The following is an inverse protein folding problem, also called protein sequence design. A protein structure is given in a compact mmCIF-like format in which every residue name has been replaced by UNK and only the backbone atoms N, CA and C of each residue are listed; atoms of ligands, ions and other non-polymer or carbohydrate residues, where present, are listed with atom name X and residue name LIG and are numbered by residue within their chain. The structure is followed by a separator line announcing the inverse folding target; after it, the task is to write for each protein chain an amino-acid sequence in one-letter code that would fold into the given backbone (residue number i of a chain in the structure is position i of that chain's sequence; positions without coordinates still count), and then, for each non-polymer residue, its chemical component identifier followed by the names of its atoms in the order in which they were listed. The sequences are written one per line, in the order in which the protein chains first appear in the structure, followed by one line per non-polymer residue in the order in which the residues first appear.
data_IF_060054829442
#
_entry.id   IF_060054829442
#
_cell.length_a   1.000
_cell.length_b   1.000
_cell.length_c   1.000
_cell.angle_alpha   90.00
_cell.angle_beta   90.00
_cell.angle_gamma   90.00
#
_symmetry.space_group_name_H-M   'P 1'
#
loop_
_entity.id
_entity.type
_entity.pdbx_description
1 polymer ?
#
# COMPACT_ATOMS: atom_id res chain seq x y z
N UNK A 1 -0.88 16.11 34.99
CA UNK A 1 -1.64 16.19 34.24
C UNK A 1 -2.83 17.20 33.76
N UNK A 2 -2.93 17.74 33.08
CA UNK A 2 -4.05 18.68 32.76
C UNK A 2 -5.10 17.92 32.20
N UNK A 3 -6.57 17.70 33.04
CA UNK A 3 -7.38 17.42 32.10
C UNK A 3 -7.57 18.17 30.72
N UNK A 4 -8.08 17.45 29.62
CA UNK A 4 -8.19 18.14 28.32
C UNK A 4 -9.46 19.00 28.99
N UNK A 5 -9.82 19.94 28.31
CA UNK A 5 -11.15 20.66 28.15
C UNK A 5 -12.35 19.86 27.78
N UNK A 6 -13.73 20.44 27.49
CA UNK A 6 -14.78 19.31 26.80
C UNK A 6 -14.92 20.05 25.76
N UNK A 7 -14.03 21.18 25.49
CA UNK A 7 -14.14 21.56 23.81
C UNK A 7 -12.90 20.54 23.00
N UNK A 8 -11.78 20.44 23.78
CA UNK A 8 -10.82 19.58 22.77
C UNK A 8 -11.52 17.87 22.95
N UNK A 9 -12.71 17.23 23.29
CA UNK A 9 -13.22 16.26 23.15
C UNK A 9 -14.11 16.65 22.06
N UNK A 10 -15.35 17.70 21.98
CA UNK A 10 -15.94 18.04 21.17
C UNK A 10 -15.66 18.16 19.75
N UNK A 11 -13.87 18.96 19.83
CA UNK A 11 -13.49 18.59 18.02
C UNK A 11 -12.89 17.49 17.74
N UNK A 12 -12.28 16.77 18.86
CA UNK A 12 -11.94 15.22 17.86
C UNK A 12 -13.44 14.61 17.78
N UNK A 13 -14.26 14.25 18.36
CA UNK A 13 -15.63 13.85 18.06
C UNK A 13 -16.14 14.51 16.83
N UNK A 14 -16.07 15.64 16.36
CA UNK A 14 -16.54 16.28 15.01
C UNK A 14 -15.40 15.69 14.04
N UNK A 15 -14.07 15.76 14.66
CA UNK A 15 -13.08 15.29 13.47
C UNK A 15 -13.04 13.64 13.42
N UNK A 16 -13.46 12.98 13.98
CA UNK A 16 -13.66 11.48 13.61
C UNK A 16 -15.08 11.21 13.36
N UNK A 17 -16.15 11.93 13.29
CA UNK A 17 -17.40 11.59 12.69
C UNK A 17 -17.14 12.57 11.02
N UNK A 18 -16.40 13.44 11.00
CA UNK A 18 -15.97 13.52 9.48
C UNK A 18 -15.34 12.59 8.85
N UNK A 19 -14.56 12.32 9.62
CA UNK A 19 -13.33 11.38 9.10
C UNK A 19 -13.99 9.57 8.64
N UNK A 20 -15.16 9.32 9.52
CA UNK A 20 -15.68 8.19 9.16
C UNK A 20 -17.19 7.91 8.56
N UNK A 21 -17.72 9.71 8.60
CA UNK A 21 -18.87 9.61 7.28
C UNK A 21 -18.37 9.32 5.99
N UNK A 22 -17.52 9.22 5.03
CA UNK A 22 -17.29 8.74 4.25
C UNK A 22 -17.52 7.24 3.73
N UNK A 23 -16.53 6.57 4.61
CA UNK A 23 -16.65 5.36 4.35
C UNK A 23 -18.10 4.59 4.92
N UNK A 24 -18.83 5.15 5.80
CA UNK A 24 -20.38 4.92 6.66
C UNK A 24 -21.37 4.91 5.25
N UNK A 25 -21.00 6.49 4.30
CA UNK A 25 -21.64 6.94 3.22
C UNK A 25 -21.41 5.79 1.90
N UNK A 26 -20.28 4.85 1.83
CA UNK A 26 -19.78 4.36 0.70
C UNK A 26 -20.69 2.75 1.56
N UNK A 27 -20.60 2.62 2.77
CA UNK A 27 -21.26 1.46 3.25
C UNK A 27 -23.00 1.40 2.86
N UNK A 28 -23.53 2.96 3.31
CA UNK A 28 -24.77 3.16 3.09
C UNK A 28 -25.59 3.11 1.65
N UNK A 29 -24.78 3.46 0.57
CA UNK A 29 -25.03 3.20 -0.89
C UNK A 29 -24.71 2.16 -1.45
N UNK A 30 -23.87 1.01 -1.00
CA UNK A 30 -23.43 -0.28 -1.05
C UNK A 30 -25.19 -1.13 -0.73
N UNK A 31 -25.04 -0.45 0.45
CA UNK A 31 -26.85 -1.32 1.01
C UNK A 31 -28.41 -1.15 -0.06
N UNK A 32 -28.01 0.11 -0.68
CA UNK A 32 -29.26 0.38 -1.47
C UNK A 32 -29.75 -0.07 -2.98
N UNK A 33 -30.81 0.68 -3.43
CA UNK A 33 -31.04 0.01 -4.80
C UNK A 33 -30.63 1.28 -5.71
N UNK A 34 -29.99 0.88 -7.00
CA UNK A 34 -29.02 2.32 -7.55
C UNK A 34 -30.44 3.38 -7.99
N UNK A 35 -31.81 3.22 -8.18
CA UNK A 35 -32.37 3.95 -8.53
C UNK A 35 -32.79 5.21 -6.88
N UNK A 36 -32.09 4.80 -5.86
CA UNK A 36 -32.48 5.80 -5.10
C UNK A 36 -31.04 6.89 -4.58
N UNK A 37 -30.21 6.24 -5.37
CA UNK A 37 -28.59 6.42 -5.03
C UNK A 37 -28.60 8.11 -5.42
N UNK A 38 -29.35 8.17 -6.52
CA UNK A 38 -29.63 9.99 -6.89
C UNK A 38 -30.73 10.77 -6.48
N UNK A 39 -31.46 10.37 -5.36
CA UNK A 39 -32.64 11.27 -4.65
C UNK A 39 -32.01 11.81 -3.88
N UNK A 40 -32.56 13.38 -3.59
CA UNK A 40 -32.66 14.24 -3.07
C UNK A 40 -33.70 14.57 -2.01
N UNK A 41 -33.70 14.80 -0.62
CA UNK A 41 -32.23 14.50 -0.13
C UNK A 41 -31.05 13.05 -0.36
N UNK A 42 -30.36 13.35 0.03
CA UNK A 42 -29.69 11.65 -0.40
C UNK A 42 -29.99 10.75 1.24
N UNK A 43 -29.86 9.42 0.76
CA UNK A 43 -30.41 8.21 1.67
C UNK A 43 -29.29 8.57 2.77
N UNK A 44 -29.25 8.86 4.34
CA UNK A 44 -28.72 8.30 5.40
C UNK A 44 -28.82 7.18 6.10
N UNK A 45 -29.33 6.34 5.33
CA UNK A 45 -29.62 5.12 6.55
C UNK A 45 -29.30 3.68 5.57
N UNK A 46 -29.07 3.08 5.62
CA UNK A 46 -28.67 1.89 5.19
C UNK A 46 -30.02 1.07 4.48
N UNK A 47 -30.35 -0.08 3.45
CA UNK A 47 -31.32 -0.23 2.80
C UNK A 47 -30.84 -1.44 3.13
N UNK A 48 -31.48 -2.66 2.38
CA UNK A 48 -31.73 -4.17 2.00
C UNK A 48 -30.84 -5.20 1.71
N UNK A 49 -30.37 -4.58 0.28
CA UNK A 49 -29.99 -4.60 -0.87
C UNK A 49 -28.53 -5.45 -1.02
N UNK A 50 -28.07 -5.11 0.57
CA UNK A 50 -26.22 -5.34 0.06
C UNK A 50 -25.87 -6.97 -0.54
N UNK A 51 -26.85 -7.90 0.04
CA UNK A 51 -26.24 -9.32 -0.46
C UNK A 51 -26.38 -9.36 -2.31
N UNK A 52 -27.86 -8.82 -2.27
CA UNK A 52 -27.93 -8.47 -3.58
C UNK A 52 -27.27 -8.01 -4.76
N UNK A 53 -26.54 -6.76 -4.34
CA UNK A 53 -25.83 -6.21 -5.06
C UNK A 53 -24.40 -6.83 -4.99
N UNK A 54 -24.11 -7.18 -4.06
CA UNK A 54 -22.97 -8.22 -4.05
C UNK A 54 -22.61 -9.54 -5.04
N UNK A 55 -23.93 -10.03 -4.94
CA UNK A 55 -23.92 -11.33 -5.92
C UNK A 55 -23.96 -10.76 -7.61
N UNK A 56 -24.63 -9.64 -7.73
CA UNK A 56 -24.79 -8.86 -9.04
C UNK A 56 -23.03 -8.33 -9.08
N UNK A 57 -22.42 -8.05 -8.49
CA UNK A 57 -21.16 -7.56 -8.30
C UNK A 57 -20.35 -8.78 -8.94
N UNK A 58 -20.07 -9.79 -8.08
CA UNK A 58 -19.36 -11.10 -8.54
C UNK A 58 -19.87 -12.13 -9.77
N UNK A 59 -21.17 -11.38 -10.11
CA UNK A 59 -21.74 -11.87 -11.46
C UNK A 59 -21.34 -11.41 -12.36
N UNK A 60 -21.18 -10.04 -12.24
CA UNK A 60 -20.70 -9.34 -13.65
C UNK A 60 -19.14 -9.84 -14.09
N UNK A 61 -19.83 -10.45 -15.24
CA UNK A 61 -18.30 -10.95 -16.34
C UNK A 61 -17.48 -10.25 -16.36
N UNK A 62 -17.92 -8.98 -17.18
CA UNK A 62 -16.98 -8.01 -17.65
C UNK A 62 -16.04 -7.20 -16.47
N UNK A 63 -16.49 -7.50 -15.83
CA UNK A 63 -15.68 -6.61 -14.44
C UNK A 63 -14.39 -7.82 -13.90
N UNK A 64 -14.62 -9.32 -13.57
CA UNK A 64 -14.10 -10.22 -13.07
C UNK A 64 -13.62 -9.96 -12.00
N UNK A 65 -14.20 -8.99 -10.95
CA UNK A 65 -13.93 -8.39 -9.95
C UNK A 65 -12.85 -9.58 -8.90
N UNK A 66 -13.61 -11.14 -8.56
CA UNK A 66 -12.75 -12.00 -7.93
C UNK A 66 -11.57 -11.88 -8.27
N UNK A 67 -11.39 -12.17 -9.58
CA UNK A 67 -9.92 -12.17 -10.04
C UNK A 67 -8.98 -10.95 -9.80
N UNK A 68 -9.55 -9.97 -9.97
CA UNK A 68 -9.05 -8.84 -9.72
C UNK A 68 -8.68 -9.00 -8.06
N UNK A 69 -9.41 -8.99 -7.58
CA UNK A 69 -9.01 -9.17 -5.99
C UNK A 69 -7.84 -10.18 -5.53
N UNK A 70 -7.71 -11.12 -6.17
CA UNK A 70 -6.67 -12.56 -6.27
C UNK A 70 -5.28 -11.63 -6.52
N UNK A 71 -5.64 -11.32 -7.58
CA UNK A 71 -4.21 -10.78 -8.62
C UNK A 71 -3.96 -9.18 -7.62
N UNK A 72 -4.60 -8.75 -7.53
CA UNK A 72 -3.98 -7.43 -6.61
C UNK A 72 -3.45 -7.83 -5.49
N UNK A 73 -4.06 -8.94 -4.73
CA UNK A 73 -3.61 -9.86 -3.46
C UNK A 73 -1.95 -10.52 -3.55
N UNK A 74 -2.11 -11.00 -5.12
CA UNK A 74 -0.85 -11.41 -4.94
C UNK A 74 0.23 -10.13 -5.44
N UNK A 75 0.17 -9.35 -6.01
CA UNK A 75 0.69 -7.84 -6.37
C UNK A 75 1.24 -7.56 -5.27
N UNK A 76 0.09 -7.28 -4.25
CA UNK A 76 0.80 -6.35 -3.30
C UNK A 76 1.46 -7.10 -2.79
N UNK A 77 1.03 -8.30 -1.80
CA UNK A 77 1.98 -9.06 -1.30
C UNK A 77 3.27 -9.58 -1.49
N UNK A 78 3.85 -9.42 -2.92
CA UNK A 78 5.08 -10.23 -3.43
C UNK A 78 5.72 -8.94 -3.42
N UNK A 79 4.92 -7.72 -3.92
CA UNK A 79 5.87 -6.29 -4.25
C UNK A 79 6.09 -5.90 -2.56
N UNK A 80 5.11 -5.48 -1.42
CA UNK A 80 5.75 -5.42 -0.65
C UNK A 80 6.79 -6.53 0.09
N UNK A 81 6.68 -7.63 -0.29
CA UNK A 81 7.77 -8.04 0.79
C UNK A 81 9.18 -8.57 0.10
N UNK A 82 9.22 -8.27 -1.43
CA UNK A 82 10.25 -7.88 -1.70
C UNK A 82 10.88 -6.38 -1.75
N UNK A 83 9.93 -5.60 -1.45
CA UNK A 83 10.43 -3.99 -0.94
C UNK A 83 10.91 -4.03 0.27
N UNK A 84 10.13 -4.80 1.17
CA UNK A 84 10.57 -4.72 2.62
C UNK A 84 12.21 -5.16 2.84
N UNK A 85 11.66 -6.31 2.10
CA UNK A 85 13.47 -7.20 2.15
C UNK A 85 14.99 -6.46 1.62
N UNK A 86 14.55 -5.74 0.16
CA UNK A 86 15.71 -5.37 -0.38
C UNK A 86 15.81 -4.56 0.37
N UNK A 87 15.02 -3.69 0.44
CA UNK A 87 15.50 -2.25 1.51
C UNK A 87 16.01 -2.30 1.72
N UNK A 88 15.49 -3.25 3.41
CA UNK A 88 16.25 -3.36 4.58
C UNK A 88 17.83 -4.25 4.18
N UNK A 89 18.01 -4.67 3.38
CA UNK A 89 18.97 -5.44 3.12
C UNK A 89 20.09 -4.13 2.78
N UNK A 90 19.29 -3.16 1.73
CA UNK A 90 20.30 -2.13 0.77
C UNK A 90 20.47 -0.72 1.82
N UNK A 91 19.12 -0.65 2.85
CA UNK A 91 19.80 0.17 3.92
C UNK A 91 20.23 -0.02 5.20
N UNK A 92 20.56 -1.64 5.55
CA UNK A 92 21.61 -1.78 6.28
C UNK A 92 23.00 -1.63 5.59
N UNK A 93 23.14 -2.35 4.29
CA UNK A 93 24.42 -2.06 3.85
C UNK A 93 24.90 -0.43 3.77
N UNK A 94 23.96 0.22 3.40
CA UNK A 94 24.21 2.20 3.58
C UNK A 94 24.41 2.78 4.19
N UNK A 95 23.73 2.18 5.49
CA UNK A 95 23.51 2.63 7.00
C UNK A 95 25.30 2.07 7.52
N UNK A 96 25.34 1.48 7.99
CA UNK A 96 26.51 0.49 8.39
C UNK A 96 27.85 -0.54 7.79
N UNK A 97 27.66 -0.57 6.63
CA UNK A 97 28.67 -1.02 5.83
C UNK A 97 29.63 -0.10 4.71
N UNK A 98 30.79 0.00 4.92
CA UNK A 98 32.32 0.62 4.58
C UNK A 98 32.95 0.01 3.31
N UNK A 99 31.82 0.87 2.17
CA UNK A 99 32.59 0.62 0.51
C UNK A 99 32.75 1.44 -0.20
N UNK A 100 33.49 1.31 -1.29
CA UNK A 100 33.95 2.07 -1.95
C UNK A 100 32.41 2.71 -2.94
N UNK A 101 32.39 3.70 -3.24
CA UNK A 101 31.30 4.53 -3.91
C UNK A 101 30.07 4.52 -3.10
N UNK A 102 30.02 3.67 -1.80
CA UNK A 102 28.81 4.14 -0.62
C UNK A 102 27.80 5.45 -1.15
N UNK A 103 28.74 6.45 -0.86
CA UNK A 103 28.26 8.17 -1.46
C UNK A 103 27.47 8.13 -2.32
N UNK A 104 28.09 7.79 -3.27
CA UNK A 104 28.19 8.03 -5.48
C UNK A 104 26.96 7.10 -5.49
N UNK A 105 26.64 6.12 -5.07
CA UNK A 105 25.90 4.92 -5.25
C UNK A 105 24.16 5.32 -3.81
N UNK A 106 24.62 5.86 -3.33
CA UNK A 106 22.95 6.44 -2.53
C UNK A 106 22.58 7.88 -3.22
N UNK A 107 23.27 8.66 -3.43
CA UNK A 107 23.09 10.09 -4.42
C UNK A 107 22.21 9.38 -5.46
N UNK A 108 22.69 8.23 -6.57
CA UNK A 108 21.85 7.62 -7.52
C UNK A 108 20.76 7.66 -6.80
N UNK A 109 20.87 6.83 -6.35
CA UNK A 109 19.30 5.57 -5.82
C UNK A 109 18.60 6.98 -5.34
N UNK A 110 19.42 8.26 -4.58
CA UNK A 110 18.15 9.35 -4.38
C UNK A 110 17.32 10.10 -5.60
N UNK A 111 18.58 10.40 -6.41
CA UNK A 111 18.02 10.92 -7.74
C UNK A 111 16.91 10.11 -8.93
N UNK A 112 17.04 9.03 -8.42
CA UNK A 112 15.63 8.43 -9.00
C UNK A 112 14.41 8.98 -8.49
N UNK A 113 14.55 9.20 -6.87
CA UNK A 113 13.09 9.04 -6.54
C UNK A 113 12.63 10.57 -6.79
N UNK A 114 13.43 11.34 -7.83
CA UNK A 114 12.56 12.93 -7.92
C UNK A 114 12.27 12.19 -9.64
N UNK A 115 12.43 11.31 -10.11
CA UNK A 115 11.75 10.74 -11.56
C UNK A 115 10.22 10.61 -11.03
N UNK A 116 9.34 11.46 -11.58
CA UNK A 116 8.31 10.98 -11.49
C UNK A 116 7.91 9.64 -12.12
N UNK A 117 7.09 8.91 -11.51
CA UNK A 117 6.81 7.32 -11.94
C UNK A 117 5.94 7.06 -13.08
N UNK A 118 5.04 8.08 -13.07
CA UNK A 118 4.19 8.61 -14.61
C UNK A 118 5.31 8.88 -15.95
N UNK A 119 6.20 9.00 -15.86
CA UNK A 119 6.99 9.77 -16.64
C UNK A 119 7.67 8.19 -17.25
N UNK A 120 7.52 7.20 -16.79
CA UNK A 120 8.08 6.20 -17.36
C UNK A 120 6.80 5.12 -18.12
N UNK A 121 5.85 5.16 -17.97
CA UNK A 121 4.64 4.36 -17.93
C UNK A 121 5.20 4.41 -19.74
N UNK A 122 4.97 4.72 -20.72
CA UNK A 122 5.26 4.58 -22.33
C UNK A 122 6.44 3.52 -22.56
N UNK A 123 8.23 4.51 -21.81
CA UNK A 123 9.20 3.58 -22.31
C UNK A 123 9.19 1.90 -21.43
N UNK A 124 8.44 2.11 -20.23
CA UNK A 124 8.11 0.23 -19.20
C UNK A 124 6.88 -0.27 -20.33
N UNK A 125 5.62 0.01 -20.79
CA UNK A 125 5.24 -0.12 -21.38
C UNK A 125 5.75 -1.07 -22.86
N UNK A 126 6.38 -0.38 -23.77
CA UNK A 126 7.21 -1.08 -24.17
C UNK A 126 8.16 -2.19 -24.33
N UNK A 127 8.87 -1.99 -23.34
CA UNK A 127 9.95 -3.09 -22.12
C UNK A 127 8.52 -4.77 -22.06
N UNK A 128 7.46 -3.81 -21.66
CA UNK A 128 6.81 -5.20 -21.54
C UNK A 128 6.11 -5.65 -22.68
N UNK A 129 5.72 -5.02 -23.28
CA UNK A 129 5.71 -5.98 -25.12
C UNK A 129 6.38 -6.47 -25.51
N UNK A 130 7.81 -5.97 -25.35
CA UNK A 130 9.39 -6.98 -26.23
C UNK A 130 9.38 -7.96 -25.32
N UNK A 131 9.49 -7.75 -24.30
CA UNK A 131 9.19 -8.92 -22.76
C UNK A 131 7.78 -9.93 -23.10
N UNK A 132 6.81 -10.03 -23.85
CA UNK A 132 5.56 -10.63 -24.13
C UNK A 132 4.80 -10.77 -23.12
N UNK A 133 5.24 -9.77 -21.81
CA UNK A 133 4.58 -9.58 -20.58
C UNK A 133 3.08 -9.13 -21.18
N UNK A 134 2.16 -8.40 -22.14
CA UNK A 134 1.29 -8.09 -21.98
C UNK A 134 0.04 -8.76 -21.12
N UNK A 135 -0.26 -8.70 -20.43
CA UNK A 135 -1.91 -9.21 -19.94
C UNK A 135 -1.27 -9.89 -19.28
N UNK A 136 0.07 -9.48 -18.11
CA UNK A 136 0.63 -11.07 -17.17
C UNK A 136 0.82 -10.27 -15.96
N UNK A 137 0.22 -10.72 -14.62
CA UNK A 137 0.31 -10.33 -13.56
C UNK A 137 2.15 -9.75 -13.31
N UNK A 138 3.03 -10.43 -14.21
CA UNK A 138 4.34 -10.15 -14.00
C UNK A 138 4.85 -8.80 -14.01
N UNK A 139 3.89 -8.43 -15.52
CA UNK A 139 4.75 -6.88 -15.60
C UNK A 139 4.20 -5.75 -14.52
N UNK A 140 3.20 -6.18 -13.70
CA UNK A 140 2.68 -5.65 -12.48
C UNK A 140 3.43 -5.24 -11.76
N UNK A 141 4.32 -6.89 -11.35
CA UNK A 141 5.28 -7.00 -10.37
C UNK A 141 6.43 -6.66 -10.07
N UNK A 142 7.75 -7.12 -11.42
CA UNK A 142 8.59 -7.20 -11.34
C UNK A 142 8.94 -5.96 -11.50
N UNK A 143 8.54 -5.13 -12.18
CA UNK A 143 9.22 -3.22 -12.17
C UNK A 143 9.28 -3.00 -10.95
N UNK A 144 8.61 -3.39 -9.76
CA UNK A 144 8.28 -2.46 -8.31
C UNK A 144 8.91 -3.53 -7.35
N UNK A 145 9.42 -4.38 -7.82
CA UNK A 145 10.17 -5.30 -6.65
C UNK A 145 11.12 -4.75 -5.59
N UNK A 146 11.79 -3.66 -5.87
CA UNK A 146 12.59 -2.59 -5.40
C UNK A 146 12.19 -1.18 -5.33
N UNK A 147 12.68 -0.73 -3.94
CA UNK A 147 12.29 0.69 -3.99
C UNK A 147 12.95 2.13 -3.56
N UNK A 148 13.51 2.91 -4.18
CA UNK A 148 14.65 3.45 -4.12
C UNK A 148 13.89 4.78 -2.59
N UNK A 149 12.52 4.71 -2.41
CA UNK A 149 12.13 5.44 -1.21
C UNK A 149 12.12 4.14 -0.10
N UNK A 150 12.03 2.90 -0.38
CA UNK A 150 12.20 2.10 0.81
C UNK A 150 13.92 1.82 1.11
N UNK A 151 14.56 1.97 0.38
CA UNK A 151 16.31 2.03 0.38
C UNK A 151 16.36 3.10 1.47
N UNK A 152 15.71 4.22 1.22
CA UNK A 152 16.40 5.82 1.92
C UNK A 152 15.38 5.33 3.38
N UNK A 153 14.45 4.68 3.27
CA UNK A 153 13.48 5.11 4.52
C UNK A 153 14.43 4.04 5.89
N UNK A 154 14.23 2.26 4.96
CA UNK A 154 15.17 1.76 5.95
C UNK A 154 16.91 1.92 6.46
N UNK A 155 17.60 2.60 5.62
CA UNK A 155 18.48 3.39 5.82
C UNK A 155 18.88 4.33 6.74
N UNK A 156 17.60 5.17 7.05
CA UNK A 156 17.14 6.23 8.28
C UNK A 156 17.05 5.39 9.24
N UNK A 157 16.12 4.22 9.24
CA UNK A 157 15.62 3.51 10.55
C UNK A 157 17.03 3.08 11.36
N UNK A 158 17.81 2.02 9.94
CA UNK A 158 18.95 1.40 10.64
C UNK A 158 20.24 2.53 11.21
N UNK A 159 20.54 3.31 10.63
CA UNK A 159 21.03 4.63 11.11
C UNK A 159 20.81 4.70 12.63
N UNK A 160 19.44 5.04 12.99
CA UNK A 160 18.88 5.48 14.38
C UNK A 160 19.09 3.86 15.22
N UNK A 161 18.39 2.49 14.89
CA UNK A 161 18.32 1.92 15.38
C UNK A 161 19.00 0.85 15.61
N UNK A 162 20.02 0.64 15.44
CA UNK A 162 20.80 -0.09 15.12
C UNK A 162 22.23 0.87 15.42
N UNK A 163 22.81 0.85 16.89
CA UNK A 163 23.97 0.73 17.29
C UNK A 163 25.60 0.00 16.99
N UNK A 164 26.31 1.05 16.41
CA UNK A 164 27.67 0.51 15.63
C UNK A 164 28.13 -0.54 16.20
N UNK A 165 28.32 -0.34 18.05
CA UNK A 165 28.74 -1.08 18.45
C UNK A 165 28.09 -2.51 18.74
N UNK A 166 27.00 -2.84 18.25
CA UNK A 166 25.81 -3.97 18.16
C UNK A 166 26.69 -4.46 16.83
N UNK A 167 26.95 -3.83 16.15
CA UNK A 167 27.70 -4.60 14.81
C UNK A 167 28.87 -4.81 15.04
N UNK A 168 29.49 -4.12 15.71
CA UNK A 168 31.04 -4.66 15.95
C UNK A 168 31.35 -5.75 17.03
N UNK A 169 30.23 -5.79 17.65
CA UNK A 169 30.08 -6.75 18.65
C UNK A 169 30.04 -8.28 18.22
N UNK A 170 29.07 -8.25 17.45
CA UNK A 170 28.85 -9.38 16.56
C UNK A 170 29.73 -9.83 15.88
N UNK A 171 30.33 -8.89 15.27
CA UNK A 171 31.50 -9.33 14.04
C UNK A 171 32.38 -9.87 15.02
N UNK A 172 33.23 -9.54 16.29
CA UNK A 172 34.03 -10.12 17.32
C UNK A 172 33.38 -11.45 17.21
N UNK A 173 31.99 -11.60 17.80
CA UNK A 173 31.47 -13.23 18.07
C UNK A 173 31.36 -13.94 16.37
N UNK A 174 32.43 -13.28 15.49
CA UNK A 174 32.43 -14.14 14.07
C UNK A 174 31.60 -14.25 13.52
N UNK A 175 30.18 -13.64 13.76
CA UNK A 175 29.29 -13.37 12.56
C UNK A 175 29.52 -12.67 11.61
N UNK A 176 29.25 -13.49 10.35
CA UNK A 176 29.21 -12.93 8.91
C UNK A 176 28.67 -11.43 8.83
N UNK A 177 28.46 -10.58 7.70
CA UNK A 177 27.63 -9.16 7.64
C UNK A 177 26.33 -9.85 7.04
N UNK A 178 26.12 -11.16 6.56
CA UNK A 178 24.65 -11.61 6.42
C UNK A 178 23.94 -12.06 7.86
N UNK A 179 24.87 -13.10 8.70
CA UNK A 179 24.84 -13.17 9.92
C UNK A 179 24.32 -12.00 11.00
N UNK A 180 24.90 -10.88 10.42
CA UNK A 180 24.84 -9.73 10.99
C UNK A 180 23.21 -8.94 11.13
N UNK A 181 23.14 -9.17 9.46
CA UNK A 181 21.89 -8.76 8.92
C UNK A 181 20.23 -9.47 9.98
N UNK A 182 20.59 -10.85 9.40
CA UNK A 182 19.55 -11.36 10.16
C UNK A 182 19.26 -11.55 11.62
N UNK A 183 20.43 -11.37 12.38
CA UNK A 183 20.14 -11.87 14.15
C UNK A 183 20.32 -10.59 14.68
N UNK A 184 20.35 -9.37 13.88
CA UNK A 184 20.98 -8.40 14.72
C UNK A 184 20.75 -7.05 14.32
N UNK A 185 20.32 -6.85 12.89
CA UNK A 185 19.75 -5.76 12.07
C UNK A 185 18.32 -5.91 12.18
N UNK A 186 17.92 -6.89 11.14
CA UNK A 186 16.61 -7.18 10.86
C UNK A 186 15.23 -7.00 11.98
N UNK A 187 15.87 -7.77 13.13
CA UNK A 187 14.65 -7.33 14.51
C UNK A 187 14.94 -6.31 14.68
N UNK A 188 15.97 -5.49 14.64
CA UNK A 188 15.83 -4.04 15.32
C UNK A 188 15.10 -3.14 14.23
N UNK A 189 14.83 -3.49 12.82
CA UNK A 189 14.21 -2.64 11.72
C UNK A 189 13.27 -2.95 11.66
N UNK A 190 12.21 -3.88 12.94
CA UNK A 190 10.39 -4.49 12.30
C UNK A 190 10.20 -3.34 12.63
N UNK A 191 9.61 -2.24 13.49
CA UNK A 191 8.80 -0.90 13.04
C UNK A 191 8.93 -0.21 11.82
N UNK A 192 10.35 0.26 11.47
CA UNK A 192 10.50 0.64 10.35
C UNK A 192 9.74 0.14 8.73
N UNK A 193 10.43 -1.38 9.00
CA UNK A 193 10.03 -2.94 7.99
C UNK A 193 8.44 -2.65 8.09
N UNK A 194 7.90 -2.74 9.48
CA UNK A 194 5.89 -2.55 8.90
C UNK A 194 5.40 -1.48 8.16
N UNK A 195 6.14 -0.20 8.89
CA UNK A 195 5.91 0.99 8.42
C UNK A 195 6.08 1.31 6.70
N UNK A 196 6.82 0.54 6.64
CA UNK A 196 7.55 0.40 4.84
C UNK A 196 6.94 -0.75 4.22
N UNK A 197 6.55 -1.48 4.81
CA UNK A 197 5.13 -2.76 4.12
C UNK A 197 3.92 -2.02 4.15
N UNK A 198 3.20 -1.03 4.76
CA UNK A 198 2.01 -0.56 5.04
C UNK A 198 2.15 0.18 3.51
N UNK A 199 3.12 1.14 3.48
CA UNK A 199 2.95 1.89 2.48
C UNK A 199 2.99 1.67 0.96
N UNK A 200 4.16 0.02 1.15
CA UNK A 200 4.07 -0.47 -0.24
C UNK A 200 2.91 -1.09 -0.49
N UNK A 201 1.99 -1.55 0.79
CA UNK A 201 0.98 -2.47 0.44
C UNK A 201 -0.29 -1.73 -0.17
N UNK A 202 -0.42 -0.60 0.26
CA UNK A 202 -1.18 0.38 0.21
C UNK A 202 -1.15 0.81 -1.21
N UNK A 203 0.14 1.48 -1.60
CA UNK A 203 0.38 1.68 -2.82
C UNK A 203 0.25 1.04 -3.99
N UNK A 204 0.37 -0.26 -3.74
CA UNK A 204 0.32 -1.31 -4.85
C UNK A 204 -0.86 -1.91 -5.44
N UNK A 205 -2.09 -2.05 -4.24
CA UNK A 205 -3.51 -2.34 -3.67
C UNK A 205 -4.22 -0.92 -4.46
N UNK A 206 -3.86 0.33 -4.26
CA UNK A 206 -4.76 1.20 -4.82
C UNK A 206 -4.06 1.28 -5.99
N UNK A 207 -2.97 0.44 -6.91
CA UNK A 207 -2.31 1.34 -8.15
C UNK A 207 -3.32 0.94 -9.24
N UNK A 208 -3.83 1.75 -10.34
CA UNK A 208 -4.73 2.28 -11.23
C UNK A 208 -4.26 2.21 -12.60
N UNK A 209 -3.19 3.01 -12.64
CA UNK A 209 -3.32 3.49 -14.07
C UNK A 209 -1.89 2.50 -14.66
N UNK A 210 -1.18 2.10 -14.05
CA UNK A 210 -0.12 1.10 -14.50
C UNK A 210 -0.56 0.04 -14.77
N UNK A 211 -1.57 -0.91 -13.48
CA UNK A 211 -2.56 -2.22 -14.66
C UNK A 211 -3.42 -1.84 -15.91
N UNK A 212 -3.92 -0.62 -15.67
CA UNK A 212 -4.62 0.05 -16.60
C UNK A 212 -4.36 -0.08 -18.49
N UNK A 213 -2.93 0.14 -18.19
CA UNK A 213 -2.21 0.18 -19.15
C UNK A 213 -1.36 -1.06 -19.77
N UNK A 214 -0.81 -1.93 -18.90
CA UNK A 214 -0.58 -3.11 -19.14
C UNK A 214 -1.54 -4.13 -18.90
N UNK A 215 -2.65 -4.17 -18.29
CA UNK A 215 -3.74 -5.35 -18.16
C UNK A 215 -4.97 -5.45 -19.25
N UNK A 216 -5.41 -6.53 -19.65
CA UNK A 216 -6.47 -6.63 -20.25
C UNK A 216 -7.69 -7.02 -19.28
N UNK A 217 -8.96 -6.61 -19.65
CA UNK A 217 -10.47 -7.11 -18.69
C UNK A 217 -10.50 -8.41 -18.14
N UNK A 218 -9.83 -9.43 -18.82
CA UNK A 218 -10.01 -11.08 -18.65
C UNK A 218 -9.02 -11.22 -17.59
N UNK A 219 -7.80 -10.08 -17.00
CA UNK A 219 -6.69 -10.41 -16.31
C UNK A 219 -6.60 -9.21 -15.11
N UNK A 220 -7.96 -8.63 -14.95
CA UNK A 220 -7.70 -7.20 -14.26
C UNK A 220 -6.72 -7.52 -13.28
N UNK A 221 -6.66 -5.44 -12.14
CA UNK A 221 -6.37 -5.87 -10.93
C UNK A 221 -7.65 -5.36 -9.89
N UNK A 222 -8.07 -5.60 -8.68
CA UNK A 222 -9.28 -4.61 -8.20
C UNK A 222 -9.62 -3.33 -9.11
N UNK A 223 -8.90 -2.39 -8.67
CA UNK A 223 -8.87 -1.34 -9.21
C UNK A 223 -9.15 -0.95 -10.57
N UNK A 224 -8.97 -1.77 -11.45
CA UNK A 224 -8.72 -2.15 -12.66
C UNK A 224 -10.20 -2.57 -12.77
N UNK A 225 -10.71 -3.69 -12.24
CA UNK A 225 -12.45 -4.20 -12.39
C UNK A 225 -12.78 -3.52 -11.82
N UNK A 226 -12.67 -2.47 -11.04
CA UNK A 226 -13.99 -1.61 -10.10
C UNK A 226 -14.23 -0.17 -11.21
N UNK A 227 -12.95 0.06 -12.37
CA UNK A 227 -13.19 0.77 -13.28
C UNK A 227 -14.01 0.33 -14.33
N UNK A 228 -14.31 -1.08 -14.45
CA UNK A 228 -14.44 -1.42 -15.63
C UNK A 228 -16.41 -2.09 -15.21
N UNK A 229 -16.52 -1.52 -14.02
CA UNK A 229 -18.23 -1.76 -13.29
C UNK A 229 -18.59 -0.06 -14.02
N UNK A 230 -18.18 0.78 -14.36
CA UNK A 230 -18.64 2.13 -14.94
C UNK A 230 -19.04 1.74 -16.44
N UNK A 231 -20.27 1.90 -16.63
CA UNK A 231 -20.39 1.91 -18.50
C UNK A 231 -20.45 3.22 -19.03
N UNK A 232 -20.23 3.74 -20.42
CA UNK A 232 -20.50 5.34 -20.78
C UNK A 232 -21.81 5.47 -20.91
N UNK A 233 -23.09 4.56 -20.97
CA UNK A 233 -24.11 4.91 -21.09
C UNK A 233 -24.97 4.72 -19.66
N UNK A 234 -24.53 3.78 -18.50
CA UNK A 234 -25.34 3.80 -17.50
C UNK A 234 -24.38 3.52 -16.63
N UNK A 235 -24.18 3.99 -14.83
CA UNK A 235 -23.59 3.55 -13.82
C UNK A 235 -24.06 2.99 -13.00
N UNK A 236 -24.02 1.84 -12.49
CA UNK A 236 -24.86 1.33 -11.50
C UNK A 236 -23.84 1.73 -10.37
N UNK A 237 -24.13 2.67 -9.52
CA UNK A 237 -23.56 3.17 -8.13
C UNK A 237 -23.23 2.15 -7.06
N UNK A 238 -24.31 1.46 -6.86
CA UNK A 238 -24.60 0.32 -6.28
C UNK A 238 -23.78 -0.94 -5.81
N UNK A 239 -23.45 -1.34 -7.59
CA UNK A 239 -22.47 -2.20 -7.48
C UNK A 239 -20.94 -1.60 -7.33
N UNK A 240 -20.68 -0.29 -8.07
CA UNK A 240 -19.03 0.57 -8.02
C UNK A 240 -18.57 0.35 -6.03
N UNK A 241 -19.99 0.98 -5.39
CA UNK A 241 -19.79 1.09 -3.84
C UNK A 241 -19.31 -0.39 -3.45
N UNK A 242 -20.67 -0.71 -4.05
CA UNK A 242 -20.43 -2.63 -3.06
C UNK A 242 -19.08 -3.12 -3.55
N UNK A 243 -18.53 -2.77 -4.34
CA UNK A 243 -17.03 -3.28 -4.75
C UNK A 243 -15.87 -2.78 -3.92
N UNK A 244 -15.88 -1.40 -3.95
CA UNK A 244 -15.09 -0.57 -3.51
C UNK A 244 -15.42 -0.64 -1.98
N UNK A 245 -16.26 -1.07 -1.34
CA UNK A 245 -16.38 -1.44 0.08
C UNK A 245 -15.72 -2.78 0.38
N UNK A 246 -15.87 -3.72 -0.63
CA UNK A 246 -15.09 -5.23 -0.44
C UNK A 246 -13.67 -4.77 -0.12
N UNK A 247 -13.11 -4.11 -2.11
CA UNK A 247 -12.01 -3.79 -1.96
C UNK A 247 -10.97 -2.94 -0.52
N UNK A 248 -12.53 -2.84 0.29
CA UNK A 248 -11.34 -1.70 1.19
C UNK A 248 -10.61 -2.34 2.18
N UNK A 249 -12.16 -3.74 2.81
CA UNK A 249 -11.79 -4.60 4.15
C UNK A 249 -9.83 -5.19 4.03
N UNK A 250 -9.74 -5.41 2.70
CA UNK A 250 -7.86 -6.07 3.02
C UNK A 250 -6.92 -4.93 3.03
N UNK A 251 -7.50 -3.74 3.46
CA UNK A 251 -6.53 -2.43 3.37
C UNK A 251 -6.85 -2.41 4.94
N UNK A 252 -8.19 -2.48 5.34
CA UNK A 252 -8.44 -2.33 6.89
C UNK A 252 -7.73 -3.04 7.75
N UNK A 253 -7.55 -5.04 7.10
CA UNK A 253 -6.69 -5.67 7.84
C UNK A 253 -5.74 -5.42 7.96
N UNK A 254 -5.37 -4.85 6.89
CA UNK A 254 -3.33 -4.47 6.98
C UNK A 254 -3.39 -3.45 7.69
N UNK A 255 -4.04 -2.51 7.65
CA UNK A 255 -4.24 -1.22 8.85
C UNK A 255 -4.08 -2.07 10.19
N UNK A 256 -5.29 -2.69 10.56
CA UNK A 256 -5.59 -2.84 11.97
C UNK A 256 -4.34 -4.02 12.44
N UNK A 257 -3.85 -4.85 11.97
CA UNK A 257 -2.61 -5.22 11.91
C UNK A 257 -1.24 -5.23 12.41
N UNK A 258 -0.97 -4.17 11.38
CA UNK A 258 0.20 -3.42 11.94
C UNK A 258 0.01 -2.02 12.32
N UNK A 259 -0.69 -1.34 12.97
CA UNK A 259 -1.13 -0.03 12.98
C UNK A 259 -0.69 0.25 14.39
N UNK A 260 -0.69 -0.88 15.45
CA UNK A 260 0.28 -0.47 16.75
C UNK A 260 1.93 -0.06 16.28
N UNK A 261 2.68 -0.65 15.29
CA UNK A 261 3.94 -0.75 14.91
C UNK A 261 4.03 0.90 14.21
N UNK A 262 3.02 1.07 13.56
CA UNK A 262 3.39 2.46 12.64
C UNK A 262 2.88 3.51 13.76
N UNK A 263 1.87 3.71 15.02
CA UNK A 263 1.99 4.81 16.53
C UNK A 263 3.41 4.16 17.18
N UNK A 264 4.03 3.16 17.37
CA UNK A 264 5.22 2.79 17.90
C UNK A 264 6.27 3.99 17.20
N UNK A 265 6.59 3.76 16.12
CA UNK A 265 7.28 4.36 15.02
C UNK A 265 7.62 5.86 15.41
N UNK A 266 6.27 6.57 15.03
CA UNK A 266 5.69 7.73 14.99
C UNK A 266 6.11 8.31 16.22
N UNK A 267 5.84 7.81 17.25
CA UNK A 267 6.03 8.86 18.56
C UNK A 267 7.48 8.46 18.77
N UNK A 268 8.34 7.01 18.70
CA UNK A 268 9.92 7.59 18.80
C UNK A 268 10.58 8.57 18.16
N UNK A 269 10.00 9.30 17.25
CA UNK A 269 10.24 10.64 16.38
C UNK A 269 9.85 11.94 16.94
N UNK A 270 8.43 11.41 17.75
CA UNK A 270 8.14 12.82 17.62
C UNK A 270 8.96 13.04 19.74
N UNK A 271 9.20 12.31 20.12
CA UNK A 271 9.70 12.62 21.78
C UNK A 271 11.25 12.56 21.92
N UNK A 272 11.67 13.17 20.65
CA UNK A 272 13.27 13.50 20.49
C UNK A 272 13.34 15.09 20.33
N UNK A 273 12.35 15.48 20.04
CA UNK A 273 12.52 17.18 19.75
C UNK A 273 12.03 17.65 21.41
#
# INVERSE_FOLDING_TARGET
MRTSGPLVYLTLLAAIALSVFPVYWLFVVATRANDVVGDWPPPLTPGGNLGENVTRLFAAEDANFLLGMVNSAIASITVTVSVVFFSSLAGFAFAKLRFRGRNALLLVVLATMMIPVQMGIIPLYMIMVELGWQNRLQAVIVPFLVSAFGVFLMRQYAERAVPDELVEAARVDGCSTFGIFWKVVLPALRPGAAVLGLFTFMGTWNEFLWPLAVLEADNPTVQFSLSQLSSTYYTDYTLMFSGTLIATLPLLFVFIAFGRQIIGGIMEGAVKA
#
